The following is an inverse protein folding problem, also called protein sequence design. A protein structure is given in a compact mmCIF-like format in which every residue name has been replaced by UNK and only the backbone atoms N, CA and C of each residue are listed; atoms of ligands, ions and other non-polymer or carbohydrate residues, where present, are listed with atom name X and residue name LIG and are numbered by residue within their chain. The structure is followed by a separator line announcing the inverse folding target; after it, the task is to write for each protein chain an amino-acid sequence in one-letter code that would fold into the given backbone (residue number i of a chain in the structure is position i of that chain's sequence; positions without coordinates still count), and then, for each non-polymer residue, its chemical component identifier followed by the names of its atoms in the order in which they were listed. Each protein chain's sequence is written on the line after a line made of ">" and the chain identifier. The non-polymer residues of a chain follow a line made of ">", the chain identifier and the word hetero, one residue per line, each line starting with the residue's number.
data_IF_461660119631
#
_entry.id   IF_461660119631
#
_cell.length_a   1.000
_cell.length_b   1.000
_cell.length_c   1.000
_cell.angle_alpha   90.00
_cell.angle_beta   90.00
_cell.angle_gamma   90.00
#
_symmetry.space_group_name_H-M   'P 1'
#
loop_
_entity.id
_entity.type
_entity.pdbx_description
1 polymer ?
#
# COMPACT_ATOMS: atom_id res chain seq x y z
N UNK A 1 -20.33 -6.22 13.91
CA UNK A 1 -19.84 -5.49 14.94
C UNK A 1 -18.21 -5.02 14.58
N UNK A 2 -18.11 -3.63 15.36
CA UNK A 2 -16.83 -3.24 14.83
C UNK A 2 -15.84 -4.00 15.93
N UNK A 3 -14.61 -4.33 15.11
CA UNK A 3 -13.63 -5.01 15.26
C UNK A 3 -13.48 -6.26 15.31
N UNK A 4 -14.50 -7.18 14.80
CA UNK A 4 -14.44 -8.04 14.32
C UNK A 4 -13.19 -9.29 14.48
N UNK A 5 -12.26 -8.96 13.49
CA UNK A 5 -11.15 -9.71 13.73
C UNK A 5 -10.71 -9.74 15.24
N UNK A 6 -10.71 -9.47 16.37
CA UNK A 6 -10.69 -9.84 17.42
C UNK A 6 -11.13 -10.91 17.93
N UNK A 7 -12.53 -11.06 17.35
CA UNK A 7 -13.32 -12.52 17.27
C UNK A 7 -12.40 -13.23 16.59
N UNK A 8 -12.07 -13.15 15.87
CA UNK A 8 -11.08 -14.37 15.00
C UNK A 8 -9.94 -14.95 15.19
N UNK A 9 -10.20 -16.30 15.56
CA UNK A 9 -9.39 -17.18 16.57
C UNK A 9 -7.78 -17.20 15.87
N UNK A 10 -7.49 -17.02 14.09
CA UNK A 10 -6.61 -16.78 13.64
C UNK A 10 -5.79 -15.69 13.69
N UNK A 11 -6.50 -14.47 13.84
CA UNK A 11 -6.01 -13.35 14.45
C UNK A 11 -4.61 -13.25 15.55
N UNK A 12 -5.64 -13.93 16.64
CA UNK A 12 -4.57 -14.35 17.74
C UNK A 12 -3.62 -15.29 17.97
N UNK A 13 -3.67 -16.37 17.35
CA UNK A 13 -2.89 -17.29 16.92
C UNK A 13 -1.79 -16.57 16.01
N UNK A 14 -1.67 -15.54 15.34
CA UNK A 14 -0.57 -14.93 14.06
C UNK A 14 -0.09 -13.90 15.09
N UNK A 15 -0.36 -13.11 16.15
CA UNK A 15 0.44 -12.43 16.96
C UNK A 15 1.63 -13.48 17.90
N UNK A 16 0.95 -14.91 18.23
CA UNK A 16 2.10 -15.16 18.83
C UNK A 16 2.56 -16.48 18.13
N UNK A 17 2.60 -16.33 16.61
CA UNK A 17 3.26 -17.31 15.93
C UNK A 17 4.55 -16.61 15.27
N UNK A 18 5.88 -17.20 14.75
CA UNK A 18 7.06 -16.44 14.31
C UNK A 18 6.86 -16.02 12.97
N UNK A 19 7.40 -15.07 12.56
CA UNK A 19 7.70 -14.23 11.33
C UNK A 19 7.61 -15.28 10.74
N UNK A 20 6.88 -14.76 9.29
CA UNK A 20 7.40 -15.78 8.31
C UNK A 20 7.90 -15.38 7.14
N UNK A 21 8.79 -14.55 7.22
CA UNK A 21 9.18 -13.83 6.29
C UNK A 21 10.22 -12.42 6.93
N UNK A 22 11.47 -12.68 6.08
CA UNK A 22 12.42 -11.50 6.51
C UNK A 22 13.87 -11.00 5.60
N UNK A 23 14.32 -10.08 5.57
CA UNK A 23 15.53 -9.23 4.64
C UNK A 23 15.95 -10.21 3.77
N UNK A 24 16.38 -11.14 4.59
CA UNK A 24 17.59 -11.85 4.05
C UNK A 24 16.30 -13.10 3.22
N UNK A 25 15.26 -13.50 2.72
CA UNK A 25 14.55 -14.04 2.25
C UNK A 25 14.02 -13.23 1.20
N UNK A 26 14.22 -12.33 0.77
CA UNK A 26 14.25 -11.46 -0.27
C UNK A 26 15.00 -11.76 -1.53
N UNK A 27 14.46 -12.94 -2.52
CA UNK A 27 15.45 -13.77 -4.01
C UNK A 27 16.24 -12.02 -4.20
N UNK A 28 17.11 -12.25 -4.79
CA UNK A 28 17.75 -11.17 -6.47
C UNK A 28 16.28 -10.78 -7.01
N UNK A 29 16.60 -9.56 -7.11
CA UNK A 29 15.46 -8.69 -7.61
C UNK A 29 16.30 -8.13 -9.25
N UNK A 30 17.17 -8.65 -9.80
CA UNK A 30 18.48 -8.09 -10.91
C UNK A 30 17.33 -8.02 -11.81
N UNK A 31 17.18 -7.25 -12.34
CA UNK A 31 16.28 -6.87 -13.97
C UNK A 31 14.62 -7.06 -13.44
N UNK A 32 14.61 -6.99 -12.78
CA UNK A 32 12.78 -6.52 -11.90
C UNK A 32 13.14 -4.98 -11.62
N UNK A 33 11.79 -4.38 -11.79
CA UNK A 33 11.39 -3.14 -12.05
C UNK A 33 9.70 -2.87 -10.84
N UNK A 34 10.35 -2.07 -10.30
CA UNK A 34 9.38 -1.77 -9.07
C UNK A 34 8.87 -0.59 -9.27
N UNK A 35 7.40 -0.19 -8.70
CA UNK A 35 7.28 0.64 -8.51
C UNK A 35 6.39 1.36 -7.12
N UNK A 36 6.67 2.04 -6.52
CA UNK A 36 6.64 2.33 -5.03
C UNK A 36 6.06 3.68 -4.51
N UNK A 37 4.54 3.66 -4.45
CA UNK A 37 3.84 4.87 -3.61
C UNK A 37 4.48 5.35 -2.85
N UNK A 38 4.87 6.61 -2.74
CA UNK A 38 4.76 7.04 -1.10
C UNK A 38 6.25 6.54 -0.55
N UNK A 39 7.39 6.17 -1.26
CA UNK A 39 8.82 5.45 -1.31
C UNK A 39 9.38 6.37 -0.26
N UNK A 40 9.53 8.05 -0.45
CA UNK A 40 10.51 8.62 0.77
C UNK A 40 10.41 8.89 2.00
N UNK A 41 9.02 7.99 2.92
CA UNK A 41 8.84 7.86 3.86
C UNK A 41 8.87 6.80 4.55
N UNK A 42 8.78 6.47 5.71
CA UNK A 42 8.13 5.34 6.56
C UNK A 42 7.94 3.73 5.98
N UNK A 43 6.57 3.54 5.69
CA UNK A 43 6.68 1.80 5.46
C UNK A 43 7.23 1.74 3.88
N UNK A 44 7.09 2.72 3.01
CA UNK A 44 7.56 2.87 1.34
C UNK A 44 8.68 2.92 1.44
N UNK A 45 9.95 3.69 2.29
CA UNK A 45 11.01 3.71 2.23
C UNK A 45 11.74 2.49 2.68
N UNK A 46 11.31 1.64 3.54
CA UNK A 46 11.70 0.74 4.51
C UNK A 46 11.43 -0.48 3.30
N UNK A 47 10.39 -0.49 2.29
CA UNK A 47 10.05 -1.27 1.33
C UNK A 47 11.11 -1.46 0.32
N UNK A 48 11.22 0.32 -0.37
CA UNK A 48 11.95 0.79 -1.56
C UNK A 48 13.64 -0.20 -0.88
N UNK A 49 13.94 0.16 0.24
CA UNK A 49 15.15 -0.32 0.58
C UNK A 49 15.68 -2.03 0.73
N UNK A 50 14.51 -2.37 1.02
CA UNK A 50 14.38 -3.85 0.93
C UNK A 50 14.71 -4.90 -0.48
N UNK A 51 13.74 -3.21 -1.66
CA UNK A 51 13.59 -4.20 -3.15
C UNK A 51 15.37 -3.67 -3.65
N UNK A 52 15.78 -2.83 -3.24
CA UNK A 52 16.83 -1.96 -4.15
C UNK A 52 18.28 -2.57 -3.64
N UNK A 53 18.12 -2.76 -1.96
CA UNK A 53 19.20 -3.33 -1.75
C UNK A 53 19.42 -5.10 -2.01
N UNK A 54 18.41 -5.45 -2.57
CA UNK A 54 18.43 -6.89 -3.66
C UNK A 54 18.12 -6.50 -4.98
N UNK A 55 18.89 -5.93 -5.32
CA UNK A 55 18.97 -5.28 -7.02
C UNK A 55 17.88 -5.13 -7.69
N UNK A 56 16.76 -4.94 -7.67
CA UNK A 56 15.64 -4.06 -8.00
C UNK A 56 15.88 -3.26 -8.56
N UNK A 57 15.62 -2.20 -9.73
CA UNK A 57 15.28 -1.18 -10.38
C UNK A 57 13.95 -0.27 -9.15
N UNK A 58 13.85 0.77 -8.72
CA UNK A 58 12.78 1.00 -8.27
C UNK A 58 12.76 2.69 -8.36
N UNK A 59 11.05 3.06 -9.45
CA UNK A 59 10.74 4.37 -9.30
C UNK A 59 9.79 4.83 -7.98
N UNK A 60 10.16 5.61 -7.42
CA UNK A 60 9.96 6.63 -6.17
C UNK A 60 8.81 7.40 -6.83
N UNK A 61 7.64 6.73 -6.49
CA UNK A 61 6.47 7.58 -6.99
C UNK A 61 6.17 8.44 -5.46
N UNK A 62 6.11 9.63 -5.36
CA UNK A 62 5.96 10.65 -4.43
C UNK A 62 5.96 12.07 -4.63
N UNK A 63 5.05 12.77 -4.39
CA UNK A 63 4.87 13.83 -4.56
C UNK A 63 5.73 15.37 -4.14
N UNK A 64 6.92 15.18 -3.77
CA UNK A 64 8.31 15.70 -3.76
C UNK A 64 9.15 15.78 -4.33
N UNK A 65 9.79 16.18 -5.23
CA UNK A 65 10.64 16.19 -5.87
C UNK A 65 11.87 15.99 -4.48
N UNK A 66 12.20 16.83 -4.17
CA UNK A 66 13.58 17.45 -3.24
C UNK A 66 13.50 16.37 -2.25
N UNK A 67 12.69 15.70 -1.55
CA UNK A 67 11.95 14.76 -0.57
C UNK A 67 12.48 13.74 -0.36
N UNK A 68 12.27 13.06 -2.28
CA UNK A 68 12.45 11.90 -2.71
C UNK A 68 13.86 11.63 -3.03
N UNK A 69 14.73 12.91 -3.20
CA UNK A 69 16.38 12.99 -3.87
C UNK A 69 17.00 12.77 -2.79
N UNK A 70 16.53 13.75 -1.33
CA UNK A 70 17.14 13.19 0.03
C UNK A 70 16.40 11.91 0.28
N UNK A 71 15.72 11.24 0.48
CA UNK A 71 15.57 9.65 0.25
C UNK A 71 16.33 8.69 -0.64
N UNK A 72 16.66 9.00 -1.33
CA UNK A 72 17.47 8.33 -2.35
C UNK A 72 18.89 8.09 -1.94
N UNK A 73 19.46 9.44 -1.70
CA UNK A 73 21.02 9.59 -0.84
C UNK A 73 21.09 9.33 0.50
N UNK A 74 20.18 9.01 0.99
CA UNK A 74 19.97 8.46 2.20
C UNK A 74 19.68 6.84 2.44
N UNK A 75 19.18 6.54 0.94
CA UNK A 75 19.08 4.97 0.93
C UNK A 75 20.53 4.53 0.33
N UNK A 76 20.98 4.96 -0.45
CA UNK A 76 22.34 4.78 -0.36
C UNK A 76 23.04 4.55 0.74
N UNK A 77 23.42 5.06 1.65
CA UNK A 77 24.04 4.91 3.15
C UNK A 77 23.17 3.62 3.75
N UNK A 78 21.97 4.00 4.08
CA UNK A 78 21.47 2.56 4.64
C UNK A 78 21.14 1.39 4.20
N UNK A 79 21.49 1.19 2.60
CA UNK A 79 21.89 0.28 2.00
C UNK A 79 23.39 -0.54 2.43
N UNK A 80 24.31 0.48 2.34
CA UNK A 80 25.94 0.05 2.90
C UNK A 80 25.88 -0.70 4.41
N UNK A 81 24.76 0.35 5.11
CA UNK A 81 24.63 0.09 6.49
C UNK A 81 24.29 -0.90 7.16
N UNK A 82 22.96 -1.25 6.56
CA UNK A 82 22.06 -2.47 6.67
C UNK A 82 21.53 -3.72 6.14
N UNK A 83 22.36 -3.59 4.90
CA UNK A 83 22.73 -4.85 3.98
C UNK A 83 23.80 -4.74 3.92
N UNK A 84 24.78 -4.62 4.29
CA UNK A 84 26.39 -4.36 3.73
C UNK A 84 26.80 -5.80 3.06
N UNK A 85 26.24 -7.01 3.22
CA UNK A 85 26.49 -8.43 2.15
C UNK A 85 25.65 -8.49 1.18
N UNK A 86 25.24 -7.45 0.73
CA UNK A 86 24.30 -7.38 -0.27
C UNK A 86 25.24 -6.78 -1.93
N UNK A 87 24.16 -7.33 -3.01
CA UNK A 87 24.98 -7.10 -4.05
C UNK A 87 24.73 -5.41 -4.59
N UNK A 88 23.97 -5.43 -4.55
CA UNK A 88 23.89 -3.23 -4.26
C UNK A 88 24.71 -2.65 -3.30
N UNK A 89 25.32 -3.48 -2.09
CA UNK A 89 26.40 -2.50 -1.62
C UNK A 89 27.41 -2.55 -1.60
N UNK A 90 28.02 -3.95 -2.59
CA UNK A 90 29.03 -4.12 -3.41
C UNK A 90 29.34 -3.33 -4.53
N UNK A 91 28.38 -2.52 -5.22
CA UNK A 91 27.58 -1.68 -6.51
C UNK A 91 28.24 -0.54 -5.83
N UNK A 92 27.56 -0.08 -4.95
CA UNK A 92 27.78 1.61 -3.87
C UNK A 92 29.31 1.34 -3.76
N UNK A 93 30.38 0.52 -2.95
CA UNK A 93 31.41 0.21 -2.92
C UNK A 93 32.25 0.56 -4.29
N UNK A 94 32.15 -0.05 -5.23
CA UNK A 94 32.57 0.15 -6.73
C UNK A 94 32.76 1.87 -6.72
N UNK A 95 31.50 2.60 -6.42
CA UNK A 95 31.08 3.59 -6.83
C UNK A 95 30.19 3.84 -8.04
N UNK A 96 29.14 2.95 -8.26
CA UNK A 96 28.07 2.39 -9.10
C UNK A 96 26.86 3.79 -8.12
N UNK A 97 26.10 3.44 -8.66
CA UNK A 97 24.61 4.54 -7.96
C UNK A 97 23.61 3.32 -8.00
N UNK A 98 22.95 3.08 -7.13
CA UNK A 98 21.46 2.33 -6.90
C UNK A 98 20.34 2.57 -7.94
N UNK A 99 19.80 1.71 -8.34
CA UNK A 99 19.05 2.50 -9.76
C UNK A 99 17.58 2.27 -9.31
N UNK A 100 17.19 4.41 -8.50
CA UNK A 100 16.50 4.81 -8.43
C UNK A 100 16.14 5.91 -9.26
N UNK A 101 14.70 6.08 -9.39
CA UNK A 101 14.30 6.98 -10.03
C UNK A 101 13.39 7.75 -9.42
N UNK A 102 12.24 8.92 -9.52
CA UNK A 102 11.61 9.74 -9.18
C UNK A 102 10.80 10.00 -10.05
N UNK A 103 9.55 9.76 -9.78
CA UNK A 103 8.27 10.05 -10.27
C UNK A 103 6.96 10.67 -9.85
N UNK A 104 6.85 12.17 -10.22
CA UNK A 104 6.23 12.92 -9.90
C UNK A 104 4.88 12.34 -9.62
N UNK A 105 4.25 12.32 -8.31
CA UNK A 105 2.53 11.23 -7.85
C UNK A 105 1.95 12.17 -7.19
N UNK A 106 0.68 12.63 -7.17
CA UNK A 106 -0.26 13.58 -6.18
C UNK A 106 -1.35 12.81 -6.16
N UNK A 107 -1.72 11.72 -5.90
CA UNK A 107 -2.86 11.02 -5.82
C UNK A 107 -4.10 11.80 -5.09
N UNK A 108 -4.02 13.05 -4.96
CA UNK A 108 -4.95 13.78 -4.44
C UNK A 108 -5.75 14.67 -5.67
N UNK A 109 -4.98 14.14 -6.84
CA UNK A 109 -5.59 14.76 -8.17
C UNK A 109 -5.72 14.08 -9.25
N UNK A 110 -6.91 12.99 -9.66
CA UNK A 110 -6.90 11.85 -10.61
C UNK A 110 -6.26 12.37 -12.05
N UNK A 111 -6.67 13.59 -12.28
CA UNK A 111 -5.81 14.10 -13.48
C UNK A 111 -4.65 13.92 -13.61
N UNK A 112 -3.40 14.51 -12.61
CA UNK A 112 -2.33 14.22 -12.06
C UNK A 112 -1.68 12.98 -12.18
N UNK A 113 -2.88 12.27 -11.43
CA UNK A 113 -2.27 10.89 -11.43
C UNK A 113 -2.00 9.72 -12.93
N UNK A 114 -3.16 10.34 -13.61
CA UNK A 114 -3.18 9.70 -14.96
C UNK A 114 -1.38 10.38 -15.71
N UNK A 115 -1.13 11.49 -15.37
CA UNK A 115 -0.14 12.22 -15.89
C UNK A 115 0.92 11.44 -15.88
N UNK A 116 1.04 11.55 -14.07
CA UNK A 116 2.11 10.26 -13.71
C UNK A 116 2.32 8.82 -14.29
N UNK A 117 1.37 8.50 -14.29
CA UNK A 117 1.55 6.87 -14.99
C UNK A 117 1.52 7.44 -16.42
N UNK A 118 1.23 8.14 -17.17
CA UNK A 118 2.05 8.10 -18.58
C UNK A 118 2.78 8.36 -18.73
N UNK A 119 3.59 9.92 -17.62
CA UNK A 119 5.27 9.62 -17.77
C UNK A 119 5.93 8.46 -17.64
N UNK A 120 5.72 7.47 -16.71
CA UNK A 120 5.85 6.25 -16.37
C UNK A 120 5.83 5.57 -17.63
N UNK A 121 4.86 5.17 -18.36
CA UNK A 121 4.50 4.37 -19.40
C UNK A 121 5.70 5.02 -20.57
N UNK A 122 5.80 6.49 -20.27
CA UNK A 122 6.70 7.09 -21.56
C UNK A 122 7.95 5.99 -21.63
N UNK A 123 8.77 5.91 -20.17
CA UNK A 123 10.13 5.62 -20.07
C UNK A 123 10.45 3.97 -20.79
N UNK A 124 9.12 3.54 -21.00
CA UNK A 124 9.25 2.27 -21.71
C UNK A 124 10.00 1.47 -20.96
N UNK A 125 9.57 1.51 -19.55
CA UNK A 125 10.32 0.46 -18.77
C UNK A 125 8.81 -0.78 -18.21
N UNK A 126 9.82 -1.79 -17.80
CA UNK A 126 8.76 -3.09 -17.53
C UNK A 126 8.59 -2.11 -16.00
N UNK A 127 7.34 -3.38 -15.62
CA UNK A 127 6.41 -2.95 -14.18
C UNK A 127 6.60 -4.38 -13.60
N UNK A 128 7.44 -5.01 -12.92
CA UNK A 128 6.69 -6.19 -12.19
C UNK A 128 6.34 -6.32 -10.80
N UNK A 129 6.71 -5.14 -10.31
CA UNK A 129 6.18 -4.87 -9.08
C UNK A 129 5.38 -3.57 -8.97
N UNK A 130 4.42 -3.68 -8.58
CA UNK A 130 3.12 -1.76 -8.18
C UNK A 130 3.30 -2.39 -6.62
N UNK A 131 3.70 -1.14 -6.02
CA UNK A 131 3.01 -1.00 -4.51
C UNK A 131 2.37 0.17 -4.22
N UNK A 132 1.15 0.21 -3.98
CA UNK A 132 0.20 0.93 -3.61
C UNK A 132 0.01 1.01 -2.18
N UNK A 133 1.28 2.07 -1.86
CA UNK A 133 1.74 1.83 -0.40
C UNK A 133 1.60 2.99 0.38
N UNK A 134 0.97 3.97 -0.63
CA UNK A 134 0.65 5.75 0.10
C UNK A 134 -0.71 6.23 0.43
N UNK A 135 -0.40 6.65 1.34
CA UNK A 135 -2.10 6.76 1.99
C UNK A 135 -2.04 8.41 3.20
N UNK A 136 -3.32 8.47 3.63
CA UNK A 136 -3.57 9.54 4.75
C UNK A 136 -4.12 9.15 5.37
N UNK A 137 -4.27 9.41 7.06
CA UNK A 137 -5.06 8.77 8.19
C UNK A 137 -5.25 9.97 8.95
N UNK A 138 -6.00 10.41 9.74
CA UNK A 138 -6.30 10.96 10.81
C UNK A 138 -6.19 12.11 10.50
N UNK A 139 -6.40 12.54 9.30
CA UNK A 139 -6.73 13.85 9.16
C UNK A 139 -7.92 14.64 9.05
N UNK A 140 -8.46 15.81 9.27
CA UNK A 140 -9.76 16.47 9.57
C UNK A 140 -10.66 15.99 7.76
N UNK A 141 -11.61 16.27 7.93
CA UNK A 141 -12.57 16.65 6.61
C UNK A 141 -12.04 17.58 6.33
N UNK A 142 -11.95 16.89 4.63
CA UNK A 142 -12.00 18.21 3.66
C UNK A 142 -11.79 17.24 2.42
N UNK A 143 -11.86 18.00 1.51
CA UNK A 143 -12.03 17.01 0.18
C UNK A 143 -10.61 16.95 -1.17
N UNK A 144 -10.53 16.50 -2.07
CA UNK A 144 -9.29 16.24 -2.81
C UNK A 144 -9.84 17.57 -3.86
N UNK A 145 -8.42 17.50 -4.51
CA UNK A 145 -8.62 18.49 -6.06
C UNK A 145 -9.95 18.22 -6.41
N UNK A 146 -10.61 16.97 -7.08
CA UNK A 146 -11.98 16.34 -7.73
C UNK A 146 -13.10 16.28 -6.70
N UNK A 147 -13.08 17.06 -5.48
CA UNK A 147 -14.30 17.46 -4.99
C UNK A 147 -14.61 15.90 -4.42
N UNK A 148 -13.93 14.88 -3.73
CA UNK A 148 -13.91 13.72 -3.17
C UNK A 148 -12.85 13.63 -1.88
N UNK A 149 -14.04 12.93 -0.98
CA UNK A 149 -13.63 13.07 0.29
C UNK A 149 -12.02 12.33 0.50
N UNK A 150 -10.94 13.13 1.45
CA UNK A 150 -9.52 12.74 0.99
C UNK A 150 -9.37 11.35 1.62
N UNK A 151 -9.72 10.89 2.39
CA UNK A 151 -8.83 9.53 2.97
C UNK A 151 -9.52 8.43 1.29
N UNK A 152 -10.53 8.64 1.13
CA UNK A 152 -11.00 7.89 -0.42
C UNK A 152 -10.55 7.68 -1.48
N UNK A 153 -10.28 9.28 -1.81
CA UNK A 153 -9.40 9.80 -3.18
C UNK A 153 -8.22 9.71 -2.96
N UNK A 154 -7.55 9.57 -1.73
CA UNK A 154 -5.67 9.74 -2.11
C UNK A 154 -5.68 8.14 -2.03
N UNK A 155 -6.27 7.48 -1.09
CA UNK A 155 -6.10 6.25 -0.67
C UNK A 155 -6.31 4.64 -1.48
N UNK A 156 -7.95 4.72 -2.12
CA UNK A 156 -8.28 4.05 -2.93
C UNK A 156 -8.65 5.17 -4.54
N UNK A 157 -8.98 6.15 -4.63
CA UNK A 157 -9.33 6.06 -5.95
C UNK A 157 -7.97 6.88 -6.98
N UNK A 158 -6.93 7.18 -6.57
CA UNK A 158 -5.40 7.54 -6.80
C UNK A 158 -4.80 6.16 -6.88
N UNK A 159 -5.04 5.55 -6.31
CA UNK A 159 -4.57 4.41 -6.72
C UNK A 159 -4.81 3.13 -7.42
N UNK A 160 -6.40 3.22 -7.31
CA UNK A 160 -7.37 2.61 -8.57
C UNK A 160 -7.04 3.16 -10.02
N UNK A 161 -6.81 4.51 -10.12
CA UNK A 161 -6.02 5.54 -11.32
C UNK A 161 -5.07 5.33 -11.85
N UNK A 162 -4.16 5.41 -10.86
CA UNK A 162 -2.49 4.51 -11.36
C UNK A 162 -2.90 2.78 -11.68
N UNK A 163 -3.15 2.24 -11.20
CA UNK A 163 -3.47 0.60 -10.76
C UNK A 163 -3.48 0.74 -12.67
N UNK A 164 -5.34 1.19 -12.89
CA UNK A 164 -5.89 0.49 -13.95
C UNK A 164 -4.94 1.22 -15.06
N UNK A 165 -4.17 1.98 -14.88
CA UNK A 165 -3.42 3.22 -15.96
C UNK A 165 -1.98 2.33 -16.45
N UNK A 166 -1.40 1.45 -15.59
CA UNK A 166 -0.63 0.71 -15.70
C UNK A 166 -0.72 -0.81 -16.13
N UNK A 167 -1.80 -0.89 -15.85
CA UNK A 167 -2.39 -2.34 -15.97
C UNK A 167 -1.99 -3.40 -17.17
N UNK A 168 -1.79 -2.62 -17.78
CA UNK A 168 -1.36 -3.19 -19.56
C UNK A 168 0.28 -3.54 -19.38
N UNK A 169 1.11 -2.47 -18.89
CA UNK A 169 2.35 -2.64 -18.22
C UNK A 169 2.79 -3.67 -17.26
N UNK A 170 1.33 -4.32 -16.48
CA UNK A 170 2.10 -5.04 -15.76
C UNK A 170 1.83 -6.22 -16.22
N UNK A 171 0.86 -6.17 -17.08
CA UNK A 171 0.24 -7.75 -17.79
C UNK A 171 1.68 -8.50 -18.64
N UNK A 172 2.31 -6.96 -19.38
CA UNK A 172 3.32 -7.35 -20.42
C UNK A 172 4.51 -8.05 -19.83
N UNK A 173 4.83 -7.52 -18.11
CA UNK A 173 5.59 -7.66 -17.32
C UNK A 173 5.75 -8.91 -16.68
N UNK A 174 5.01 -10.04 -17.07
CA UNK A 174 4.39 -11.25 -15.78
C UNK A 174 5.88 -12.13 -16.09
N UNK A 175 5.97 -12.54 -14.77
CA UNK A 175 5.15 -12.51 -13.42
C UNK A 175 5.19 -11.22 -12.94
N UNK A 176 4.16 -10.71 -12.83
CA UNK A 176 4.30 -9.31 -11.89
C UNK A 176 2.92 -9.28 -10.49
N UNK A 177 3.59 -8.17 -9.81
CA UNK A 177 2.46 -8.82 -8.49
C UNK A 177 2.00 -7.20 -8.45
N UNK A 178 0.87 -7.27 -7.98
CA UNK A 178 0.29 -5.32 -7.05
C UNK A 178 -0.14 -6.10 -5.83
N UNK A 179 0.37 -4.91 -4.56
CA UNK A 179 0.78 -4.70 -3.69
C UNK A 179 -0.21 -4.17 -2.87
N UNK A 180 -1.26 -4.04 -2.50
CA UNK A 180 -2.24 -3.00 -1.57
C UNK A 180 -2.50 -2.69 -0.39
N UNK A 181 -1.88 -1.74 0.08
CA UNK A 181 -1.63 -1.56 1.16
C UNK A 181 -2.96 -1.19 2.26
N UNK A 182 -3.64 -2.07 2.95
CA UNK A 182 -4.54 -1.77 3.58
C UNK A 182 -4.48 -1.33 5.12
N UNK A 183 -5.47 -1.57 6.23
CA UNK A 183 -5.35 -1.83 7.51
C UNK A 183 -6.59 -2.54 7.79
N UNK A 184 -6.26 -2.89 9.45
CA UNK A 184 -7.67 -4.18 10.07
C UNK A 184 -8.65 -3.05 10.44
N UNK A 185 -8.31 -1.34 10.51
CA UNK A 185 -9.33 -0.59 10.61
C UNK A 185 -10.74 -0.66 9.68
N UNK A 186 -10.29 -1.26 8.59
CA UNK A 186 -11.43 -1.56 7.46
C UNK A 186 -12.92 -2.05 8.22
N UNK A 187 -12.70 -3.39 9.41
CA UNK A 187 -13.83 -4.16 10.00
C UNK A 187 -14.11 -2.78 11.50
N UNK A 188 -13.91 -1.65 11.28
CA UNK A 188 -14.68 -0.66 11.95
C UNK A 188 -16.17 -0.75 11.85
N UNK A 189 -15.97 -0.53 10.06
CA UNK A 189 -17.41 0.34 9.67
C UNK A 189 -18.56 -1.16 10.12
N UNK A 190 -19.56 -0.74 10.27
CA UNK A 190 -21.13 -1.23 10.10
C UNK A 190 -21.54 -1.99 9.09
N UNK A 191 -22.54 -3.12 9.20
CA UNK A 191 -22.35 -3.62 7.83
C UNK A 191 -23.08 -2.30 6.56
N UNK A 192 -23.19 -2.71 5.94
CA UNK A 192 -23.33 -1.99 4.65
C UNK A 192 -22.44 -0.01 4.89
N UNK A 193 -21.43 -0.14 5.56
CA UNK A 193 -20.71 0.74 5.71
C UNK A 193 -19.84 1.67 5.07
N UNK A 194 -19.66 0.60 3.69
CA UNK A 194 -19.67 1.25 2.46
C UNK A 194 -20.42 1.96 1.62
N UNK A 195 -21.49 3.47 2.06
CA UNK A 195 -21.99 4.23 1.11
C UNK A 195 -21.50 4.82 -0.28
N UNK A 196 -21.39 4.36 -0.76
CA UNK A 196 -20.95 5.05 -2.48
C UNK A 196 -21.53 6.17 -2.58
N UNK A 197 -22.96 6.43 -2.18
CA UNK A 197 -23.42 7.78 -3.16
C UNK A 197 -23.42 8.70 -1.93
N UNK A 198 -22.84 8.36 -0.30
CA UNK A 198 -22.60 9.56 0.68
C UNK A 198 -21.07 9.61 0.58
N UNK A 199 -20.53 9.29 -0.30
CA UNK A 199 -18.56 9.19 0.02
C UNK A 199 -18.19 10.78 0.64
N UNK A 200 -19.07 11.80 -0.08
CA UNK A 200 -18.48 13.22 0.40
C UNK A 200 -19.75 13.76 1.69
N UNK A 201 -20.07 12.73 2.23
CA UNK A 201 -20.69 13.04 4.04
C UNK A 201 -20.19 13.47 4.70
N UNK A 202 -20.23 14.76 5.38
CA UNK A 202 -19.23 15.51 6.63
C UNK A 202 -19.84 15.34 7.64
N UNK A 203 -21.27 14.46 8.03
CA UNK A 203 -21.70 14.13 9.23
C UNK A 203 -21.16 12.61 9.58
N UNK A 204 -20.32 12.08 8.44
CA UNK A 204 -19.49 10.99 8.97
C UNK A 204 -18.23 11.66 10.23
N UNK A 205 -18.44 12.09 10.63
CA UNK A 205 -17.78 12.86 11.36
C UNK A 205 -16.33 12.09 11.91
N UNK A 206 -16.34 11.14 12.15
CA UNK A 206 -15.35 10.36 12.65
C UNK A 206 -14.19 9.86 11.56
N UNK A 207 -12.84 10.30 11.86
CA UNK A 207 -11.51 10.57 10.93
C UNK A 207 -11.09 8.98 10.47
N UNK A 208 -11.09 8.01 11.83
CA UNK A 208 -11.68 6.64 11.61
C UNK A 208 -12.18 5.99 10.68
N UNK A 209 -13.37 5.81 10.83
CA UNK A 209 -14.59 5.40 10.10
C UNK A 209 -14.22 6.14 8.76
N UNK A 210 -13.87 7.01 8.10
CA UNK A 210 -13.34 7.56 7.20
C UNK A 210 -12.19 6.97 6.57
N UNK A 211 -11.06 6.57 7.35
CA UNK A 211 -10.02 6.05 6.98
C UNK A 211 -10.39 4.82 6.74
N UNK A 212 -11.00 3.68 8.01
CA UNK A 212 -11.43 2.74 7.53
C UNK A 212 -12.26 2.30 6.12
N UNK A 213 -13.21 3.26 5.68
CA UNK A 213 -13.92 3.09 4.70
C UNK A 213 -13.04 3.17 3.52
N UNK A 214 -11.76 3.95 3.38
CA UNK A 214 -10.68 4.06 2.73
C UNK A 214 -9.83 2.60 2.36
N UNK A 215 -9.80 2.50 3.21
CA UNK A 215 -8.78 0.79 3.46
C UNK A 215 -9.85 -0.10 3.34
N UNK A 216 -11.15 -0.43 3.51
CA UNK A 216 -12.27 -1.67 2.77
C UNK A 216 -12.15 -1.12 1.76
N UNK A 217 -12.44 -0.11 0.97
CA UNK A 217 -12.21 0.08 -0.45
C UNK A 217 -10.67 -0.94 -1.13
N UNK A 218 -10.01 -0.77 -0.50
CA UNK A 218 -8.61 -0.96 -0.78
C UNK A 218 -8.69 -2.72 -1.19
N UNK A 219 -9.35 -3.42 -0.06
CA UNK A 219 -9.64 -4.68 0.17
C UNK A 219 -10.44 -5.06 -0.81
N UNK A 220 -11.13 -4.45 -1.46
CA UNK A 220 -12.55 -4.87 -2.12
C UNK A 220 -11.92 -4.68 -3.54
N UNK A 221 -11.29 -3.75 -3.92
CA UNK A 221 -10.54 -3.22 -5.00
C UNK A 221 -9.46 -4.50 -5.08
N UNK A 222 -8.68 -5.27 -4.48
CA UNK A 222 -7.74 -5.87 -4.25
C UNK A 222 -8.20 -6.96 -5.18
N UNK A 223 -9.30 -7.61 -4.45
CA UNK A 223 -10.26 -8.99 -4.43
C UNK A 223 -10.74 -8.65 -5.93
N UNK A 224 -11.38 -7.70 -6.54
CA UNK A 224 -12.26 -7.17 -7.58
C UNK A 224 -11.04 -7.39 -8.74
N UNK A 225 -10.07 -6.68 -8.66
CA UNK A 225 -8.75 -6.73 -9.57
C UNK A 225 -8.41 -8.19 -9.53
N UNK A 226 -7.93 -9.05 -8.62
CA UNK A 226 -7.81 -10.38 -8.25
C UNK A 226 -8.56 -11.32 -9.35
N UNK A 227 -9.69 -11.50 -9.23
CA UNK A 227 -10.81 -11.94 -9.85
C UNK A 227 -10.46 -11.70 -11.85
N UNK A 228 -10.58 -9.99 -11.46
CA UNK A 228 -10.33 -10.17 -13.15
C UNK A 228 -9.10 -10.19 -14.18
N UNK A 229 -8.00 -10.82 -13.02
CA UNK A 229 -6.48 -10.90 -13.78
C UNK A 229 -6.43 -12.84 -13.37
N UNK A 230 -7.58 -13.66 -13.15
CA UNK A 230 -7.19 -15.19 -12.83
C UNK A 230 -6.80 -15.87 -13.68
N UNK A 231 -6.52 -15.54 -14.71
CA UNK A 231 -5.99 -16.08 -15.84
C UNK A 231 -4.87 -15.56 -16.38
N UNK A 232 -4.14 -14.25 -15.95
CA UNK A 232 -3.12 -13.50 -15.87
C UNK A 232 -2.02 -14.11 -15.07
N UNK A 233 -0.57 -14.10 -15.23
CA UNK A 233 0.19 -14.10 -14.01
C UNK A 233 0.37 -12.83 -13.60
N UNK A 234 -0.78 -12.03 -12.98
CA UNK A 234 -0.31 -10.73 -12.17
C UNK A 234 -1.16 -11.29 -10.94
N UNK A 235 -0.41 -10.79 -9.83
CA UNK A 235 -0.51 -11.59 -7.64
C UNK A 235 -1.30 -10.25 -8.05
N UNK A 236 -2.33 -10.69 -7.22
CA UNK A 236 -2.95 -9.08 -6.82
C UNK A 236 -3.31 -9.43 -5.56
N UNK A 237 -2.56 -8.93 -4.01
CA UNK A 237 -3.22 -9.30 -2.65
C UNK A 237 -3.26 -8.08 -1.71
N UNK A 238 -3.95 -7.88 -0.84
CA UNK A 238 -3.79 -6.81 0.27
C UNK A 238 -3.37 -6.97 1.35
N UNK A 239 -3.11 -6.11 2.32
CA UNK A 239 -2.04 -6.29 3.39
C UNK A 239 -2.53 -5.12 4.30
N UNK A 240 -2.42 -5.21 6.02
CA UNK A 240 -1.79 -4.48 7.10
C UNK A 240 -0.90 -4.57 7.61
N UNK A 241 -0.07 -3.61 7.42
CA UNK A 241 1.46 -3.12 7.61
C UNK A 241 1.53 -3.98 9.03
N UNK A 242 1.00 -3.44 10.49
CA UNK A 242 0.83 -3.34 11.57
C UNK A 242 0.64 -1.62 11.80
N UNK A 243 1.19 -1.23 13.46
CA UNK A 243 0.48 -0.09 13.60
C UNK A 243 2.23 0.59 13.99
N UNK A 244 2.31 0.72 12.37
CA UNK A 244 3.96 1.83 12.18
C UNK A 244 4.00 2.72 13.48
N UNK A 245 4.81 3.24 13.76
CA UNK A 245 5.30 4.68 14.16
C UNK A 245 6.06 5.51 12.91
N UNK A 246 4.43 6.01 12.82
CA UNK A 246 5.04 6.82 11.77
C UNK A 246 4.51 8.20 12.01
N UNK A 247 4.31 9.56 10.87
CA UNK A 247 4.30 10.65 11.32
C UNK A 247 2.45 10.19 11.32
N UNK A 248 1.83 9.24 10.66
CA UNK A 248 0.45 9.06 10.35
C UNK A 248 -0.11 8.83 11.79
N UNK A 249 0.22 7.25 12.56
CA UNK A 249 -0.20 7.26 13.92
C UNK A 249 -0.06 8.31 15.10
N UNK A 250 0.49 9.49 14.94
CA UNK A 250 0.56 10.50 15.62
C UNK A 250 -0.23 11.47 15.26
N UNK A 251 -0.94 11.55 14.37
CA UNK A 251 -2.34 12.18 13.69
C UNK A 251 -3.02 11.66 14.08
N UNK A 252 -3.84 10.86 14.32
CA UNK A 252 -4.62 9.63 15.36
C UNK A 252 -4.50 10.23 16.39
N UNK A 253 -3.15 10.42 17.24
CA UNK A 253 -3.59 10.72 18.75
C UNK A 253 -3.63 12.52 18.90
N UNK A 254 -3.89 12.84 17.65
CA UNK A 254 -3.94 14.23 18.17
C UNK A 254 -5.80 14.50 17.90
N UNK A 255 -6.11 13.59 17.37
CA UNK A 255 -7.54 13.38 17.11
C UNK A 255 -8.72 12.85 17.71
N UNK A 256 -8.15 12.46 19.01
CA UNK A 256 -8.71 11.56 19.80
C UNK A 256 -9.09 11.97 21.40
N UNK A 257 -10.14 11.85 22.00
CA UNK A 257 -10.08 12.15 23.75
C UNK A 257 -8.87 11.84 24.01
N UNK A 258 -8.20 12.56 25.45
CA UNK A 258 -7.57 12.12 25.99
C UNK A 258 -7.51 10.53 26.99
N UNK A 259 -8.87 9.86 27.20
CA UNK A 259 -8.68 9.17 27.91
C UNK A 259 -8.62 7.74 26.74
N UNK A 260 -8.73 7.97 25.73
CA UNK A 260 -8.56 7.20 24.42
C UNK A 260 -7.04 6.91 23.93
N UNK A 261 -6.86 8.77 23.69
CA UNK A 261 -5.38 9.05 23.31
C UNK A 261 -4.30 8.18 24.72
N UNK A 262 -4.75 7.77 25.57
CA UNK A 262 -3.94 7.46 26.82
C UNK A 262 -4.15 6.10 26.54
N UNK A 263 -4.91 5.26 26.73
CA UNK A 263 -5.10 3.86 26.86
C UNK A 263 -4.23 3.39 25.48
N UNK A 264 -4.68 4.28 24.33
CA UNK A 264 -3.65 3.71 23.05
C UNK A 264 -2.65 4.49 23.07
N UNK A 265 -1.86 4.67 23.50
CA UNK A 265 -0.63 5.57 24.00
C UNK A 265 -0.10 4.08 25.00
N UNK A 266 -0.64 3.67 25.95
CA UNK A 266 0.03 2.52 26.56
C UNK A 266 0.18 1.09 25.95
N UNK A 267 -0.82 0.66 24.78
CA UNK A 267 -0.99 -0.45 24.28
C UNK A 267 0.42 0.19 23.13
N UNK A 268 0.13 1.47 22.57
CA UNK A 268 1.25 1.52 21.26
C UNK A 268 2.47 1.24 21.67
N UNK A 269 3.21 1.18 22.85
CA UNK A 269 4.31 0.97 23.09
C UNK A 269 4.65 -0.59 23.49
N UNK A 270 3.56 -1.15 23.17
CA UNK A 270 3.97 -2.72 23.11
C UNK A 270 3.59 -3.11 21.34
N UNK A 271 2.61 -2.31 20.49
CA UNK A 271 2.29 -2.86 19.51
C UNK A 271 3.17 -1.91 18.05
N UNK A 272 3.96 -0.93 18.43
CA UNK A 272 4.56 0.09 17.61
C UNK A 272 5.78 -1.36 16.86
N UNK A 273 5.75 -1.22 15.74
CA UNK A 273 6.85 -1.77 14.86
C UNK A 273 7.26 -0.92 14.30
N UNK A 274 8.84 -1.08 14.12
CA UNK A 274 9.31 -0.61 13.35
C UNK A 274 8.89 -0.01 11.64
N UNK A 275 9.21 1.00 11.00
CA UNK A 275 9.08 0.61 9.40
C UNK A 275 9.68 -0.37 8.87
N UNK A 276 10.61 -0.74 8.94
CA UNK A 276 11.55 -2.34 8.64
C UNK A 276 10.74 -3.21 8.48
N UNK A 277 10.29 -3.51 10.00
CA UNK A 277 9.29 -4.54 10.19
C UNK A 277 7.90 -4.01 9.79
N UNK A 278 7.05 -3.62 9.53
CA UNK A 278 6.13 -2.81 8.75
C UNK A 278 6.37 -3.33 7.18
N UNK A 279 7.48 -3.04 7.11
CA UNK A 279 7.68 -3.34 5.70
C UNK A 279 7.97 -4.79 5.18
N UNK A 280 7.98 -5.86 6.00
CA UNK A 280 8.04 -7.05 5.49
C UNK A 280 6.94 -8.08 4.91
N UNK A 281 5.92 -7.44 5.26
CA UNK A 281 4.52 -7.95 5.20
C UNK A 281 4.36 -7.70 3.55
N UNK A 282 4.68 -6.62 3.03
CA UNK A 282 5.13 -5.75 2.00
C UNK A 282 5.89 -6.08 1.01
N UNK A 283 7.12 -6.69 1.22
CA UNK A 283 8.13 -7.44 0.47
C UNK A 283 7.95 -8.82 0.71
N UNK A 284 7.00 -9.57 1.52
CA UNK A 284 7.06 -10.88 1.01
C UNK A 284 6.28 -10.84 -0.16
N UNK A 285 4.53 -10.07 0.10
CA UNK A 285 4.06 -9.91 -1.47
C UNK A 285 4.42 -9.53 -2.63
N UNK A 286 5.24 -8.55 -2.38
CA UNK A 286 6.39 -8.36 -3.84
C UNK A 286 7.09 -9.31 -4.19
N UNK A 287 7.63 -9.73 -3.59
CA UNK A 287 8.75 -10.58 -3.58
C UNK A 287 9.23 -12.29 -3.70
N UNK A 288 8.59 -12.52 -2.75
CA UNK A 288 8.20 -14.08 -2.60
C UNK A 288 7.73 -14.73 -3.43
N UNK A 289 9.25 -16.10 -3.87
CA UNK A 289 8.43 -17.04 -4.74
C UNK A 289 7.45 -17.82 -4.80
N UNK A 290 6.72 -17.62 -3.17
CA UNK A 290 5.50 -18.43 -2.66
C UNK A 290 4.42 -17.80 -3.51
N UNK A 291 4.01 -16.92 -3.85
CA UNK A 291 2.79 -16.05 -4.10
C UNK A 291 2.66 -16.66 -5.65
N UNK A 292 3.94 -16.91 -6.44
CA UNK A 292 3.44 -17.46 -7.60
C UNK A 292 3.20 -18.85 -7.87
N UNK A 293 4.06 -19.35 -6.75
CA UNK A 293 3.95 -21.02 -6.74
C UNK A 293 2.78 -21.53 -6.24
N UNK A 294 2.49 -21.01 -5.14
CA UNK A 294 1.31 -21.10 -4.52
C UNK A 294 0.10 -20.54 -4.93
N UNK A 295 0.04 -19.76 -6.42
CA UNK A 295 -1.03 -18.81 -6.52
C UNK A 295 -1.66 -17.96 -5.52
N UNK A 296 -0.82 -17.20 -4.84
CA UNK A 296 -1.65 -16.81 -4.00
C UNK A 296 -2.49 -15.21 -4.43
N UNK A 297 -3.49 -15.03 -4.65
CA UNK A 297 -4.54 -14.38 -5.10
C UNK A 297 -5.65 -13.90 -4.47
N UNK A 298 -6.02 -12.44 -4.12
CA UNK A 298 -7.54 -12.29 -3.53
C UNK A 298 -6.99 -11.80 -2.04
N UNK A 299 -5.84 -12.55 -1.26
CA UNK A 299 -5.96 -12.60 0.02
C UNK A 299 -5.55 -11.43 0.49
N UNK A 300 -5.62 -11.35 2.06
CA UNK A 300 -5.33 -10.26 2.82
C UNK A 300 -4.15 -11.16 4.15
N UNK A 301 -3.27 -10.08 4.66
CA UNK A 301 -2.18 -10.38 4.97
C UNK A 301 -1.98 -9.45 6.23
N UNK A 302 -1.69 -10.04 7.56
CA UNK A 302 -1.03 -9.36 8.49
C UNK A 302 0.39 -9.18 9.27
N UNK A 303 1.22 -8.74 9.79
CA UNK A 303 2.00 -8.64 10.33
C UNK A 303 2.62 -10.27 11.15
N UNK A 304 4.20 -11.16 10.34
CA UNK A 304 4.71 -10.88 9.25
C UNK A 304 4.47 -11.82 8.33
N UNK A 305 3.62 -11.90 7.33
CA UNK A 305 3.52 -12.41 6.02
C UNK A 305 2.69 -13.63 6.61
N UNK A 306 1.46 -13.39 7.45
CA UNK A 306 0.45 -14.10 8.21
C UNK A 306 -0.88 -13.65 7.06
N UNK A 307 -1.37 -14.70 6.38
CA UNK A 307 -2.79 -14.98 5.85
C UNK A 307 -4.07 -14.50 7.15
N UNK A 308 -4.58 -13.43 6.70
CA UNK A 308 -5.81 -13.51 7.65
C UNK A 308 -7.31 -14.01 6.78
N UNK A 309 -8.15 -14.71 7.44
CA UNK A 309 -9.71 -14.31 6.42
C UNK A 309 -10.44 -12.93 6.72
N UNK A 310 -11.00 -12.32 5.71
CA UNK A 310 -11.63 -11.35 5.98
C UNK A 310 -13.25 -11.75 5.96
N UNK A 311 -13.69 -10.76 6.75
CA UNK A 311 -15.04 -10.63 6.91
C UNK A 311 -16.02 -10.74 5.87
N UNK A 312 -17.17 -10.99 5.72
CA UNK A 312 -18.55 -11.16 5.00
C UNK A 312 -18.24 -9.81 4.21
N UNK A 313 -17.99 -8.07 4.34
CA UNK A 313 -18.53 -7.44 4.03
C UNK A 313 -17.08 -7.24 3.01
N UNK A 314 -16.11 -7.34 3.16
CA UNK A 314 -14.48 -7.63 2.07
C UNK A 314 -14.80 -8.76 1.28
N UNK A 315 -15.46 -9.53 1.69
CA UNK A 315 -15.75 -11.05 0.85
C UNK A 315 -16.95 -10.59 -0.29
N UNK A 316 -17.73 -9.60 -0.29
CA UNK A 316 -18.94 -9.48 -0.84
C UNK A 316 -18.75 -8.89 -2.46
N UNK A 317 -19.08 -9.57 -2.90
CA UNK A 317 -18.61 -9.88 -4.70
C UNK A 317 -19.37 -8.26 -5.30
N UNK A 318 -20.46 -8.11 -4.89
CA UNK A 318 -21.60 -7.57 -5.28
C UNK A 318 -20.66 -5.77 -5.00
N UNK A 319 -20.70 -6.14 -3.88
CA UNK A 319 -19.96 -4.62 -3.18
C UNK A 319 -18.74 -4.47 -4.10
N UNK A 320 -17.81 -5.63 -4.09
CA UNK A 320 -16.69 -5.65 -5.11
C UNK A 320 -16.92 -4.79 -6.44
N UNK A 321 -17.95 -5.20 -6.91
CA UNK A 321 -18.23 -5.15 -8.25
C UNK A 321 -19.19 -3.05 -8.83
N UNK A 322 -19.57 -3.00 -7.05
CA UNK A 322 -20.28 -1.88 -7.17
C UNK A 322 -19.51 -0.77 -7.21
N UNK A 323 -18.27 -0.65 -6.19
CA UNK A 323 -17.23 -0.13 -5.90
C UNK A 323 -16.40 -0.09 -7.28
N UNK A 324 -15.94 -1.04 -7.89
CA UNK A 324 -14.79 -1.29 -9.44
C UNK A 324 -15.95 -0.18 -10.55
N UNK A 325 -17.13 0.25 -10.40
CA UNK A 325 -18.02 0.65 -11.46
C UNK A 325 -18.19 2.16 -11.09
N UNK A 326 -18.38 2.55 -9.46
CA UNK A 326 -18.27 4.01 -9.04
C UNK A 326 -16.92 4.80 -9.51
N UNK A 327 -15.99 3.81 -9.32
CA UNK A 327 -14.51 4.03 -9.09
C UNK A 327 -13.91 4.56 -10.68
N UNK A 328 -14.58 3.29 -11.90
CA UNK A 328 -14.30 3.34 -13.34
C UNK A 328 -14.59 4.86 -13.63
N UNK A 329 -15.73 5.02 -13.15
CA UNK A 329 -16.88 6.30 -13.78
C UNK A 329 -16.30 7.37 -12.89
N UNK A 330 -15.82 7.76 -12.24
CA UNK A 330 -15.86 8.73 -11.15
C UNK A 330 -14.38 9.29 -11.74
N UNK A 331 -13.50 8.06 -12.05
CA UNK A 331 -12.02 8.77 -12.77
C UNK A 331 -12.57 9.29 -14.29
N UNK A 332 -12.75 8.50 -14.93
CA UNK A 332 -13.34 8.83 -16.02
C UNK A 332 -13.96 10.31 -16.30
N UNK A 333 -14.67 10.51 -15.23
CA UNK A 333 -15.73 11.69 -15.53
C UNK A 333 -14.65 12.84 -14.97
N UNK A 334 -13.67 12.58 -14.11
CA UNK A 334 -12.99 13.53 -13.49
C UNK A 334 -11.31 14.16 -14.43
N UNK A 335 -11.34 13.09 -15.31
CA UNK A 335 -9.91 13.12 -16.27
C UNK A 335 -10.10 13.64 -17.45
N UNK A 336 -12.14 13.24 -17.61
CA UNK A 336 -12.09 13.86 -19.23
C UNK A 336 -12.76 15.17 -19.12
N UNK A 337 -13.04 15.36 -17.99
CA UNK A 337 -13.33 16.87 -18.23
C UNK A 337 -13.29 18.45 -18.56
#
# INVERSE_FOLDING_TARGET
>A
MPYAYLANPQFWKALVTADHYSYDQIPDLTGKYALVTGANQGIGYATTLGLVAHGAHVTMACRSEAKANEAIEQLHKDVTEKHPHSAAAAQIVKGERLKLEFLELDLNDLKKTQESAQEFLSRGLPLHILVNNSGVGGVAWGVSADGIENHFAINHLGHFALTTALLDRLKESQPSRIVVVSALLYDMLPEGGLDLDNINNNKIGDPLRRYGRSKLANILFANALARRLANEQVYVNSLHPGVVDTGMAHRFNDNMTDVMASIMRKFAKFTFVSPEQGALTQLYLATSPEVVNKDIRGRFFIPVAKELDLNSQALDVDLQEKLWEYSEKTVKEKTQA
#
